data_IF_000562261313
#
_entry.id   IF_000562261313
#
_cell.length_a   1.000
_cell.length_b   1.000
_cell.length_c   1.000
_cell.angle_alpha   90.00
_cell.angle_beta   90.00
_cell.angle_gamma   90.00
#
_symmetry.space_group_name_H-M   'P 1'
#
loop_
_entity.id
_entity.type
_entity.pdbx_description
1 polymer ?
#
# COMPACT_ATOMS: atom_id res chain seq x y z
N UNK A 1 -15.45 -20.10 14.02
CA UNK A 1 -15.89 -19.35 13.76
C UNK A 1 -15.28 -18.36 13.16
N UNK A 2 -13.95 -17.95 12.19
CA UNK A 2 -13.03 -17.29 11.99
C UNK A 2 -13.47 -16.19 11.20
N UNK A 3 -14.43 -15.43 11.34
CA UNK A 3 -14.83 -14.08 10.63
C UNK A 3 -14.40 -12.80 11.24
N UNK A 4 -12.99 -12.39 12.36
CA UNK A 4 -12.49 -11.58 12.73
C UNK A 4 -11.92 -10.69 11.58
N UNK A 5 -12.39 -9.87 11.13
CA UNK A 5 -11.63 -8.98 9.61
C UNK A 5 -10.49 -7.63 10.75
N UNK A 6 -9.51 -8.27 10.87
CA UNK A 6 -8.40 -7.52 11.45
C UNK A 6 -8.23 -6.50 11.30
N UNK A 7 -8.70 -6.47 10.13
CA UNK A 7 -8.14 -4.89 9.23
C UNK A 7 -9.56 -4.38 8.76
N UNK A 8 -10.49 -4.25 9.27
CA UNK A 8 -11.33 -3.65 8.57
C UNK A 8 -11.73 -2.41 9.05
N UNK A 9 -12.09 -1.67 8.08
CA UNK A 9 -12.18 0.45 8.07
C UNK A 9 -10.51 0.72 7.95
N UNK A 10 -9.68 -0.01 8.27
CA UNK A 10 -8.25 0.51 8.57
C UNK A 10 -7.57 0.83 6.96
N UNK A 11 -7.21 2.09 6.90
CA UNK A 11 -6.41 2.91 6.11
C UNK A 11 -5.56 2.42 5.52
N UNK A 12 -5.07 1.56 4.69
CA UNK A 12 -3.19 1.06 4.81
C UNK A 12 -2.42 1.68 3.31
N UNK A 13 -1.61 1.97 3.47
CA UNK A 13 -0.64 2.24 2.41
C UNK A 13 0.27 1.25 2.06
N UNK A 14 0.00 0.55 0.83
CA UNK A 14 1.43 -0.43 0.16
C UNK A 14 2.40 0.11 -0.43
N UNK A 15 3.77 0.17 -0.06
CA UNK A 15 4.36 0.69 -1.02
C UNK A 15 5.19 -0.49 -1.93
N UNK A 16 5.18 -0.44 -3.39
CA UNK A 16 5.82 -1.53 -4.09
C UNK A 16 4.71 -3.01 -4.41
N UNK A 17 4.86 -3.36 -5.38
CA UNK A 17 3.88 -4.32 -5.72
C UNK A 17 4.97 -5.52 -5.94
N UNK A 18 6.33 -5.29 -6.95
CA UNK A 18 7.00 -6.45 -7.15
C UNK A 18 6.30 -7.99 -6.71
N UNK A 19 6.67 -8.59 -5.92
CA UNK A 19 6.62 -10.21 -5.60
C UNK A 19 5.32 -10.17 -4.92
N UNK A 20 5.27 -9.73 -3.66
CA UNK A 20 4.72 -10.06 -2.70
C UNK A 20 3.22 -8.75 -2.31
N UNK A 21 3.67 -7.90 -2.91
CA UNK A 21 2.81 -6.32 -2.60
C UNK A 21 1.64 -6.75 -3.18
N UNK A 22 1.27 -7.19 -4.22
CA UNK A 22 -0.02 -7.50 -4.94
C UNK A 22 -0.75 -8.38 -4.15
N UNK A 23 -0.43 -9.92 -3.64
CA UNK A 23 -0.75 -10.59 -2.76
C UNK A 23 -1.18 -10.15 -1.08
N UNK A 24 -0.36 -9.05 -0.72
CA UNK A 24 -1.10 -8.18 0.49
C UNK A 24 -1.92 -7.31 0.31
N UNK A 25 -1.81 -6.65 -0.95
CA UNK A 25 -2.72 -5.61 -0.81
C UNK A 25 -4.59 -6.35 -1.26
N UNK A 26 -4.57 -7.51 -1.88
CA UNK A 26 -5.27 -8.52 -2.09
C UNK A 26 -6.18 -8.77 -0.51
N UNK A 27 -5.02 -9.06 -0.19
CA UNK A 27 -5.40 -10.26 1.28
C UNK A 27 -5.55 -8.84 1.92
N UNK A 28 -5.29 -7.62 2.27
CA UNK A 28 -5.73 -6.57 3.25
C UNK A 28 -7.24 -6.36 2.72
N UNK A 29 -7.35 -6.18 1.70
CA UNK A 29 -8.83 -6.18 0.88
C UNK A 29 -10.13 -6.82 1.81
N UNK A 30 -9.43 -7.95 1.29
CA UNK A 30 -10.02 -9.00 1.85
C UNK A 30 -10.69 -9.12 3.39
N UNK A 31 -9.72 -8.81 3.86
CA UNK A 31 -10.10 -8.20 5.47
C UNK A 31 -10.29 -7.25 5.73
N UNK A 32 -11.06 -6.38 4.81
CA UNK A 32 -12.34 -5.27 4.99
C UNK A 32 -11.00 -3.96 5.33
N UNK A 33 -9.99 -3.95 4.57
CA UNK A 33 -9.29 -2.55 4.67
C UNK A 33 -9.66 -1.77 3.75
N UNK A 34 -9.30 -0.41 3.93
CA UNK A 34 -9.59 0.46 2.71
C UNK A 34 -7.88 0.67 2.13
N UNK A 35 -7.43 0.12 0.75
CA UNK A 35 -6.36 -0.02 0.59
C UNK A 35 -5.57 0.99 -0.51
N UNK A 36 -4.84 1.42 -0.28
CA UNK A 36 -3.97 2.34 -1.36
C UNK A 36 -2.90 1.98 -2.11
N UNK A 37 -2.80 1.66 -2.55
CA UNK A 37 -1.01 1.29 -3.87
C UNK A 37 -0.40 2.22 -3.98
N UNK A 38 0.75 2.42 -3.90
CA UNK A 38 1.83 2.81 -4.41
C UNK A 38 2.67 2.56 -5.30
N UNK A 39 3.53 3.07 -6.06
CA UNK A 39 4.27 1.67 -6.82
C UNK A 39 5.02 2.96 -8.13
N UNK A 40 6.30 2.68 -8.16
CA UNK A 40 6.86 3.84 -9.10
C UNK A 40 6.98 3.61 -10.31
N UNK A 41 6.69 2.13 -10.81
CA UNK A 41 6.71 1.47 -12.13
C UNK A 41 5.56 2.29 -12.67
N UNK A 42 5.40 2.78 -14.13
CA UNK A 42 3.73 3.33 -14.76
C UNK A 42 3.05 2.26 -14.74
N UNK A 43 1.86 2.89 -14.97
CA UNK A 43 0.61 2.16 -15.10
C UNK A 43 0.07 1.44 -15.93
N UNK A 44 0.94 1.89 -16.84
CA UNK A 44 0.73 1.61 -18.24
C UNK A 44 1.76 -0.21 -18.73
N UNK A 45 2.38 0.06 -17.76
CA UNK A 45 3.72 -1.29 -17.88
C UNK A 45 3.27 -2.42 -16.76
N UNK A 46 2.61 -1.88 -15.56
CA UNK A 46 1.90 -2.92 -14.49
C UNK A 46 0.92 -3.04 -14.64
N UNK A 47 0.58 -4.78 -15.19
CA UNK A 47 -0.49 -4.87 -15.36
C UNK A 47 -1.19 -5.93 -13.73
N UNK A 48 -0.02 -5.83 -12.82
CA UNK A 48 -0.61 -5.95 -11.73
C UNK A 48 -1.44 -4.79 -10.91
N UNK A 49 -0.72 -3.69 -11.11
CA UNK A 49 -1.54 -2.41 -10.12
C UNK A 49 -3.09 -2.18 -11.18
N UNK A 50 -2.97 -2.32 -12.52
CA UNK A 50 -4.32 -2.36 -13.40
C UNK A 50 -5.61 -3.58 -12.98
N UNK A 51 -5.05 -4.63 -12.79
CA UNK A 51 -5.86 -5.81 -11.93
C UNK A 51 -5.81 -5.63 -10.56
N UNK A 52 -5.24 -4.37 -9.71
CA UNK A 52 -5.63 -4.25 -8.23
C UNK A 52 -6.70 -3.27 -8.80
N UNK A 53 -6.82 -2.48 -9.50
CA UNK A 53 -8.27 -1.04 -9.73
C UNK A 53 -9.40 -1.70 -10.20
N UNK A 54 -9.30 -3.11 -11.50
CA UNK A 54 -10.30 -3.96 -11.49
C UNK A 54 -10.85 -4.10 -10.23
N UNK A 55 -10.30 -4.85 -9.37
CA UNK A 55 -10.80 -4.97 -7.57
C UNK A 55 -10.99 -3.89 -6.34
N UNK A 56 -11.29 -2.60 -7.63
CA UNK A 56 -11.29 -1.54 -6.68
C UNK A 56 -10.25 -0.55 -5.91
N UNK A 57 -8.96 -1.40 -5.68
CA UNK A 57 -8.31 -0.82 -5.09
C UNK A 57 -7.78 0.56 -5.48
N UNK A 58 -7.11 1.87 -5.48
CA UNK A 58 -6.70 2.92 -5.33
C UNK A 58 -5.06 2.98 -5.49
N UNK A 59 -4.84 2.77 -6.71
CA UNK A 59 -3.44 2.61 -7.38
C UNK A 59 -2.88 4.26 -7.93
N UNK A 60 -1.43 4.49 -6.71
CA UNK A 60 -0.83 5.53 -7.63
C UNK A 60 0.34 4.82 -8.16
N UNK A 61 0.62 4.98 -9.35
CA UNK A 61 1.60 4.40 -10.24
C UNK A 61 2.25 5.29 -11.06
N UNK A 62 4.11 5.59 -11.21
CA UNK A 62 4.89 5.80 -11.73
C UNK A 62 5.73 6.90 -11.19
N UNK A 63 5.12 7.19 -9.71
CA UNK A 63 5.64 8.27 -8.71
C UNK A 63 5.77 7.73 -7.38
N UNK A 64 6.38 8.21 -6.68
CA UNK A 64 6.42 8.46 -4.95
C UNK A 64 6.04 9.79 -4.39
N UNK A 65 4.48 10.71 -3.96
CA UNK A 65 3.99 11.23 -4.06
C UNK A 65 4.36 11.67 -2.31
N UNK A 66 4.88 11.99 -1.82
CA UNK A 66 5.36 11.98 -0.57
C UNK A 66 3.87 12.89 0.45
N UNK A 67 3.26 13.73 -0.38
CA UNK A 67 1.86 14.57 0.05
C UNK A 67 0.67 13.65 0.17
N UNK A 68 0.97 12.35 -0.37
CA UNK A 68 0.03 11.45 -0.19
C UNK A 68 -0.23 10.80 0.78
N UNK A 69 0.85 11.13 2.54
CA UNK A 69 0.98 10.43 3.39
C UNK A 69 0.28 12.16 4.41
N UNK A 70 -0.67 12.54 3.65
CA UNK A 70 -1.36 14.19 4.29
C UNK A 70 -2.49 12.89 4.21
N UNK A 71 -2.81 12.25 4.00
CA UNK A 71 -4.14 11.60 3.80
C UNK A 71 -3.96 10.98 5.49
N UNK A 72 -4.47 9.93 6.10
CA UNK A 72 -4.89 9.50 7.18
C UNK A 72 -4.33 7.78 6.77
N UNK A 73 -3.42 7.41 7.31
CA UNK A 73 -3.61 6.11 7.10
C UNK A 73 -2.84 5.28 8.49
N UNK A 74 -3.64 4.22 9.06
CA UNK A 74 -3.73 3.41 10.07
C UNK A 74 -1.98 2.77 10.15
N UNK A 75 -1.85 2.54 9.26
CA UNK A 75 0.01 2.00 8.51
C UNK A 75 0.02 2.05 7.52
N UNK A 76 1.48 1.71 7.32
CA UNK A 76 1.81 1.60 5.72
C UNK A 76 2.77 -0.22 5.95
N UNK A 77 2.55 -0.62 4.55
CA UNK A 77 3.25 -1.86 4.55
C UNK A 77 4.39 -1.48 3.49
N UNK A 78 5.48 -1.56 3.54
CA UNK A 78 6.60 -1.43 2.53
C UNK A 78 6.53 -2.68 1.95
N UNK A 79 7.32 -3.18 0.50
CA UNK A 79 7.84 -4.04 0.30
C UNK A 79 9.50 -4.86 0.79
N UNK A 80 9.86 -5.81 1.01
CA UNK A 80 10.76 -6.11 1.78
C UNK A 80 12.28 -5.51 0.78
N UNK A 81 12.08 -5.32 -0.16
CA UNK A 81 13.22 -4.80 -1.04
C UNK A 81 13.24 -3.07 -0.97
N UNK A 82 12.33 -2.79 -0.51
CA UNK A 82 12.76 -1.40 0.20
C UNK A 82 12.85 -0.66 1.22
N UNK A 83 14.14 -0.33 0.90
CA UNK A 83 15.03 0.29 1.61
C UNK A 83 14.45 1.45 2.94
N UNK A 84 14.95 1.73 4.32
CA UNK A 84 14.35 2.50 4.91
C UNK A 84 14.44 3.54 5.31
N UNK A 85 15.45 3.57 3.93
CA UNK A 85 15.77 5.45 3.73
C UNK A 85 14.74 5.37 2.79
N UNK A 86 13.92 5.32 2.22
CA UNK A 86 12.85 5.71 1.24
C UNK A 86 12.08 6.39 1.60
N UNK A 87 11.85 7.57 0.25
CA UNK A 87 11.38 9.04 1.12
C UNK A 87 10.03 8.62 1.25
N UNK A 88 9.07 7.62 0.75
CA UNK A 88 7.78 7.40 1.60
C UNK A 88 8.12 6.87 2.83
N UNK A 89 8.62 5.62 3.10
CA UNK A 89 9.15 5.07 4.20
C UNK A 89 9.40 5.79 5.36
N UNK A 90 10.38 7.29 5.25
CA UNK A 90 10.87 8.28 6.19
C UNK A 90 9.82 9.37 6.59
N UNK A 91 8.99 9.51 5.42
CA UNK A 91 7.54 10.63 5.38
C UNK A 91 7.16 9.85 6.65
N UNK A 92 6.88 8.28 6.89
CA UNK A 92 6.07 7.50 7.07
C UNK A 92 6.04 8.01 8.70
N UNK A 93 7.06 7.19 8.60
CA UNK A 93 7.98 7.19 10.34
C UNK A 93 8.09 8.61 10.70
N UNK A 94 8.08 9.69 9.86
CA UNK A 94 8.46 10.87 10.61
C UNK A 94 6.88 11.52 11.30
N UNK A 95 5.93 10.93 10.71
CA UNK A 95 4.27 11.26 11.09
C UNK A 95 3.84 10.50 12.15
N UNK A 96 4.73 9.34 12.91
CA UNK A 96 4.33 8.77 13.36
C UNK A 96 3.99 7.53 13.01
N UNK A 97 3.00 7.01 11.60
CA UNK A 97 2.64 5.81 11.17
C UNK A 97 3.73 5.12 11.23
N UNK A 98 2.78 3.47 11.43
CA UNK A 98 3.42 2.42 11.63
C UNK A 98 4.35 1.76 10.20
N UNK A 99 5.34 0.88 10.18
CA UNK A 99 5.97 0.73 9.16
C UNK A 99 6.45 -0.80 9.41
N UNK A 100 5.38 -1.57 8.01
CA UNK A 100 5.79 -3.18 8.44
C UNK A 100 5.96 -3.83 7.04
N UNK A 101 6.50 -5.01 6.89
CA UNK A 101 7.27 -5.15 6.09
C UNK A 101 6.49 -7.17 5.89
#
# INVERSE_FOLDING_TARGET
>A
MLNEKKFEHKRVLVIGLAKSGVAVAKLLLHQGAIVTVNDRIPLEENPDAKSLIEEGIRVLAGSHPVDLLEEHFDFVVKNPGIPYHNCMVEAAKKKGIPVYT
#
